data_IF_801709182260
#
_entry.id   IF_801709182260
#
_cell.length_a   1.000
_cell.length_b   1.000
_cell.length_c   1.000
_cell.angle_alpha   90.00
_cell.angle_beta   90.00
_cell.angle_gamma   90.00
#
_symmetry.space_group_name_H-M   'P 1'
#
loop_
_entity.id
_entity.type
_entity.pdbx_description
1 polymer ?
#
# COMPACT_ATOMS: atom_id res chain seq x y z
N UNK A 1 25.02 -21.29 -17.79
CA UNK A 1 25.85 -20.04 -17.93
C UNK A 1 25.41 -18.92 -17.73
N UNK A 2 25.51 -18.14 -16.72
CA UNK A 2 26.91 -17.84 -16.00
C UNK A 2 26.78 -17.73 -14.61
N UNK A 3 27.65 -18.63 -13.99
CA UNK A 3 27.83 -18.70 -12.37
C UNK A 3 28.73 -17.11 -12.12
N UNK A 4 28.19 -16.37 -11.77
CA UNK A 4 28.68 -15.17 -10.25
C UNK A 4 29.45 -16.03 -9.50
N UNK A 5 30.38 -16.37 -9.30
CA UNK A 5 30.98 -16.91 -7.91
C UNK A 5 31.69 -15.00 -7.50
N UNK A 6 30.95 -15.49 -6.05
CA UNK A 6 30.94 -14.35 -5.39
C UNK A 6 33.28 -14.70 -5.43
N UNK A 7 33.85 -13.30 -5.31
CA UNK A 7 35.01 -13.37 -5.01
C UNK A 7 35.44 -14.26 -3.80
N UNK A 8 36.82 -14.56 -3.49
CA UNK A 8 37.23 -15.05 -2.42
C UNK A 8 37.03 -13.61 -1.25
N UNK A 9 36.96 -14.02 -0.19
CA UNK A 9 37.01 -12.82 0.81
C UNK A 9 38.25 -13.58 1.44
N UNK A 10 39.17 -13.04 0.83
CA UNK A 10 40.43 -13.25 1.68
C UNK A 10 40.93 -12.77 2.94
N UNK A 11 41.14 -13.84 3.29
CA UNK A 11 40.84 -13.88 4.99
C UNK A 11 42.02 -12.79 5.61
N UNK A 12 42.22 -12.08 6.00
CA UNK A 12 42.54 -10.82 6.69
C UNK A 12 44.01 -11.58 7.40
N UNK A 13 45.03 -11.21 7.13
CA UNK A 13 45.86 -11.45 7.84
C UNK A 13 46.15 -10.60 9.34
N UNK A 14 47.19 -11.20 9.79
CA UNK A 14 47.23 -10.74 11.61
C UNK A 14 47.12 -9.18 11.32
N UNK A 15 48.12 -8.26 10.61
CA UNK A 15 47.58 -6.98 10.26
C UNK A 15 47.06 -6.12 9.74
N UNK A 16 46.10 -7.14 8.85
CA UNK A 16 44.67 -6.69 8.67
C UNK A 16 43.84 -6.50 10.31
N UNK A 17 43.32 -6.96 11.08
CA UNK A 17 43.37 -7.61 12.27
C UNK A 17 43.56 -6.15 13.09
N UNK A 18 44.93 -6.05 13.03
CA UNK A 18 45.51 -4.53 13.85
C UNK A 18 44.78 -3.23 13.11
N UNK A 19 44.92 -3.21 11.93
CA UNK A 19 44.65 -2.01 11.66
C UNK A 19 43.13 -1.80 11.70
N UNK A 20 42.17 -2.41 11.23
CA UNK A 20 40.73 -2.30 12.07
C UNK A 20 40.43 -2.11 13.03
N UNK A 21 41.39 -2.59 14.28
CA UNK A 21 41.72 -2.45 16.06
C UNK A 21 42.09 -0.88 15.81
N UNK A 22 42.80 -0.33 15.51
CA UNK A 22 43.77 1.14 15.37
C UNK A 22 42.62 1.98 14.59
N UNK A 23 42.03 1.58 14.02
CA UNK A 23 41.01 2.95 12.51
C UNK A 23 40.07 2.62 13.20
N UNK A 24 39.49 2.01 14.61
CA UNK A 24 38.10 1.80 15.06
C UNK A 24 36.80 1.09 13.55
N UNK A 25 37.42 0.31 12.91
CA UNK A 25 36.66 -0.13 12.02
C UNK A 25 35.84 -1.38 12.32
N UNK A 26 35.25 -1.43 13.33
CA UNK A 26 34.61 -2.64 14.73
C UNK A 26 33.27 -3.70 13.53
N UNK A 27 32.62 -2.86 12.58
CA UNK A 27 31.70 -3.81 12.11
C UNK A 27 32.42 -4.69 10.57
N UNK A 28 33.49 -3.95 10.31
CA UNK A 28 34.54 -5.07 9.27
C UNK A 28 35.07 -6.35 10.01
N UNK A 29 35.92 -5.65 11.11
CA UNK A 29 35.88 -6.83 12.08
C UNK A 29 35.07 -8.12 12.55
N UNK A 30 33.62 -7.35 12.88
CA UNK A 30 33.03 -8.46 13.39
C UNK A 30 32.63 -9.02 12.55
N UNK A 31 32.28 -8.29 10.85
CA UNK A 31 32.10 -9.21 9.60
C UNK A 31 32.52 -10.43 9.45
N UNK A 32 33.68 -10.34 9.42
CA UNK A 32 34.94 -11.21 9.26
C UNK A 32 34.73 -12.74 9.96
N UNK A 33 34.76 -12.04 11.15
CA UNK A 33 34.03 -13.26 12.65
C UNK A 33 32.86 -13.84 12.50
N UNK A 34 31.91 -13.30 12.11
CA UNK A 34 30.62 -13.67 11.54
C UNK A 34 30.48 -14.71 10.54
N UNK A 35 31.57 -14.42 9.58
CA UNK A 35 31.91 -15.61 8.38
C UNK A 35 32.58 -16.32 8.90
N UNK A 36 33.26 -16.55 10.15
CA UNK A 36 34.36 -17.49 10.13
C UNK A 36 34.34 -17.67 11.63
N UNK A 37 33.24 -17.75 12.43
CA UNK A 37 33.04 -18.23 13.83
C UNK A 37 34.03 -19.35 14.57
N UNK A 38 34.96 -20.37 14.44
CA UNK A 38 35.37 -21.16 14.60
C UNK A 38 36.63 -20.20 14.92
N UNK A 39 37.15 -19.26 14.15
CA UNK A 39 38.30 -18.41 15.00
C UNK A 39 38.29 -18.05 16.38
N UNK A 40 37.04 -17.65 16.45
CA UNK A 40 37.08 -17.16 18.08
C UNK A 40 37.42 -17.98 18.85
N UNK A 41 37.37 -19.68 18.79
CA UNK A 41 37.63 -20.24 19.81
C UNK A 41 39.29 -20.68 19.74
N UNK A 42 39.52 -21.07 18.61
CA UNK A 42 40.74 -21.73 17.85
C UNK A 42 42.16 -20.56 17.71
N UNK A 43 41.70 -19.17 17.92
CA UNK A 43 42.83 -18.08 17.13
C UNK A 43 42.87 -16.87 18.32
N UNK A 44 43.72 -17.21 19.75
CA UNK A 44 44.01 -16.20 20.35
C UNK A 44 44.11 -14.54 19.93
N UNK A 45 43.92 -14.36 18.62
CA UNK A 45 44.60 -13.09 18.36
C UNK A 45 43.26 -12.83 17.95
N UNK A 46 42.21 -13.36 16.92
CA UNK A 46 40.80 -12.65 17.13
C UNK A 46 39.87 -12.87 18.02
N UNK A 47 40.36 -13.80 19.00
CA UNK A 47 39.58 -13.38 20.19
C UNK A 47 40.21 -12.16 21.06
N UNK A 48 41.09 -12.16 21.26
CA UNK A 48 41.75 -10.82 22.01
C UNK A 48 41.05 -9.09 21.20
N UNK A 49 40.72 -9.93 19.67
CA UNK A 49 40.16 -8.34 19.05
C UNK A 49 38.93 -7.90 19.27
N UNK A 50 38.48 -9.26 19.29
CA UNK A 50 36.74 -9.26 19.48
C UNK A 50 36.68 -8.57 20.58
N UNK A 51 37.31 -9.25 21.61
CA UNK A 51 37.09 -8.65 23.63
C UNK A 51 37.91 -7.59 23.31
N UNK A 52 38.42 -6.75 22.49
CA UNK A 52 39.19 -5.54 22.92
C UNK A 52 37.66 -4.51 22.01
N UNK A 53 37.44 -4.74 20.99
CA UNK A 53 36.53 -4.16 20.36
C UNK A 53 35.04 -4.18 20.86
N UNK A 54 34.63 -5.09 21.74
CA UNK A 54 33.64 -5.12 22.81
C UNK A 54 33.78 -4.11 23.73
N UNK A 55 34.64 -4.26 24.19
CA UNK A 55 35.22 -3.15 25.74
C UNK A 55 35.02 -1.68 24.77
N UNK A 56 36.04 -1.52 24.13
CA UNK A 56 36.27 0.14 22.91
C UNK A 56 34.63 0.39 22.70
N UNK A 57 34.10 -0.27 21.97
CA UNK A 57 32.82 0.36 21.49
C UNK A 57 31.74 0.18 22.01
N UNK A 58 31.33 -0.63 23.33
CA UNK A 58 30.55 -0.35 24.52
C UNK A 58 30.68 0.78 25.30
N UNK A 59 32.30 0.82 25.80
CA UNK A 59 33.06 2.63 26.40
C UNK A 59 32.61 4.12 26.13
N UNK A 60 32.88 3.45 24.13
CA UNK A 60 32.52 4.80 23.36
C UNK A 60 31.51 5.34 22.50
N UNK A 61 30.27 4.50 22.70
CA UNK A 61 28.66 4.42 22.07
C UNK A 61 28.43 5.61 22.57
N UNK A 62 28.55 6.51 23.30
CA UNK A 62 27.35 7.62 22.97
C UNK A 62 28.50 8.78 22.29
N UNK A 63 29.65 8.50 22.15
CA UNK A 63 30.93 8.85 20.90
C UNK A 63 30.73 9.05 19.64
N UNK A 64 30.21 7.87 19.52
CA UNK A 64 29.89 7.62 18.02
C UNK A 64 28.80 8.43 17.33
N UNK A 65 29.45 9.32 16.37
CA UNK A 65 28.50 10.39 15.96
C UNK A 65 28.08 9.73 14.37
N UNK A 66 28.85 9.05 14.14
CA UNK A 66 28.56 8.52 12.77
C UNK A 66 27.05 7.10 13.07
N UNK A 67 25.83 7.71 12.53
CA UNK A 67 24.67 6.81 12.64
C UNK A 67 24.62 5.49 11.98
N UNK A 68 25.38 5.92 10.63
CA UNK A 68 25.43 4.56 9.94
C UNK A 68 26.64 3.51 10.28
N UNK A 69 27.47 4.04 10.95
CA UNK A 69 28.62 3.33 11.56
C UNK A 69 27.68 2.54 12.61
N UNK A 70 27.32 3.51 13.88
CA UNK A 70 26.86 2.38 14.83
C UNK A 70 25.86 1.64 14.39
N UNK A 71 24.55 1.91 13.62
CA UNK A 71 23.54 0.64 13.20
C UNK A 71 24.50 -0.34 12.74
N UNK A 72 25.29 -0.47 12.25
CA UNK A 72 25.95 -1.59 11.49
C UNK A 72 27.02 -2.28 12.04
N UNK A 73 27.04 -1.59 13.54
CA UNK A 73 27.98 -2.54 14.24
C UNK A 73 27.36 -2.62 15.02
N UNK A 74 26.12 -2.60 15.77
CA UNK A 74 25.18 -2.72 16.57
C UNK A 74 24.46 -3.54 15.73
N UNK A 75 23.79 -4.19 14.42
CA UNK A 75 23.53 -4.91 13.78
C UNK A 75 24.24 -6.35 13.44
N UNK A 76 25.47 -6.40 13.67
CA UNK A 76 26.54 -6.94 13.40
C UNK A 76 26.52 -7.65 14.44
N UNK A 77 26.90 -7.23 16.11
CA UNK A 77 26.73 -7.52 17.22
C UNK A 77 25.38 -8.42 17.49
N UNK A 78 24.36 -7.85 17.14
CA UNK A 78 23.18 -8.73 17.52
C UNK A 78 23.05 -9.76 16.66
N UNK A 79 23.37 -9.64 14.83
CA UNK A 79 23.77 -10.98 14.55
C UNK A 79 24.35 -11.75 15.30
N UNK A 80 25.55 -11.63 15.46
CA UNK A 80 26.72 -12.93 15.93
C UNK A 80 25.86 -13.45 17.46
N UNK A 81 25.25 -12.60 18.38
CA UNK A 81 24.97 -13.05 19.68
C UNK A 81 23.39 -14.21 19.10
N UNK A 82 22.34 -13.80 18.35
CA UNK A 82 21.78 -14.11 17.88
C UNK A 82 21.44 -16.05 16.90
N UNK A 83 22.78 -15.57 16.44
CA UNK A 83 23.12 -16.68 15.45
C UNK A 83 24.18 -17.35 16.14
N UNK A 84 24.37 -17.56 17.68
CA UNK A 84 25.08 -18.41 18.60
C UNK A 84 26.58 -18.45 17.93
N UNK A 85 27.12 -17.46 17.19
CA UNK A 85 28.28 -17.24 16.85
C UNK A 85 29.58 -16.41 18.17
N UNK A 86 28.90 -15.43 18.53
CA UNK A 86 29.93 -15.10 20.09
C UNK A 86 28.76 -14.51 20.66
N UNK A 87 28.70 -14.75 21.70
CA UNK A 87 27.91 -14.43 23.00
C UNK A 87 27.68 -13.01 23.94
N UNK A 88 27.21 -12.22 23.43
CA UNK A 88 26.99 -11.42 24.57
C UNK A 88 26.91 -11.01 25.87
N UNK A 89 26.88 -10.58 27.44
CA UNK A 89 26.66 -10.91 28.59
C UNK A 89 25.22 -10.13 28.04
N UNK A 90 24.69 -10.10 28.93
CA UNK A 90 23.12 -10.01 28.65
C UNK A 90 22.64 -8.43 28.81
N UNK A 91 23.47 -7.91 29.60
CA UNK A 91 23.52 -6.27 29.84
C UNK A 91 23.64 -5.50 28.69
N UNK A 92 24.91 -6.01 27.84
CA UNK A 92 25.41 -5.57 27.27
C UNK A 92 24.50 -5.97 25.48
N UNK A 93 24.10 -6.76 25.40
CA UNK A 93 22.67 -7.46 24.55
C UNK A 93 21.85 -6.30 24.89
N UNK A 94 21.58 -6.39 26.01
CA UNK A 94 20.42 -5.44 26.07
C UNK A 94 20.91 -3.98 25.68
N UNK A 95 21.51 -3.42 25.84
CA UNK A 95 22.47 -2.21 25.38
C UNK A 95 22.12 -2.36 23.73
N UNK A 96 22.57 -2.93 22.98
CA UNK A 96 22.48 -3.21 21.41
C UNK A 96 21.11 -2.95 20.94
N UNK A 97 20.12 -3.97 21.49
CA UNK A 97 18.80 -4.06 21.38
C UNK A 97 17.86 -2.55 21.25
N UNK A 98 18.52 -2.08 23.03
CA UNK A 98 17.65 -0.91 22.90
C UNK A 98 18.37 0.36 21.74
N UNK A 99 19.17 0.80 21.59
CA UNK A 99 20.06 1.29 21.11
C UNK A 99 19.66 1.33 19.23
N UNK A 100 19.48 0.26 19.02
CA UNK A 100 19.14 -0.62 17.29
C UNK A 100 17.12 0.20 17.84
N UNK A 101 16.69 -0.26 18.70
CA UNK A 101 15.07 0.69 18.79
C UNK A 101 15.01 1.91 18.74
N UNK A 102 16.04 2.23 19.41
CA UNK A 102 15.94 3.78 19.27
C UNK A 102 16.35 4.35 17.60
N UNK A 103 17.34 4.07 16.92
CA UNK A 103 17.87 4.39 15.64
C UNK A 103 16.75 3.60 14.53
N UNK A 104 15.97 2.66 15.06
CA UNK A 104 15.03 2.45 13.96
C UNK A 104 13.65 3.00 14.40
N UNK A 105 13.11 3.65 15.39
CA UNK A 105 12.17 4.22 15.79
C UNK A 105 11.07 4.66 14.85
N UNK A 106 12.17 5.87 14.44
CA UNK A 106 11.39 6.88 13.39
C UNK A 106 12.00 6.51 12.04
N UNK A 107 12.93 5.83 11.62
CA UNK A 107 13.13 5.32 10.01
C UNK A 107 12.04 4.20 10.00
N UNK A 108 11.84 2.77 10.80
CA UNK A 108 10.66 2.18 10.31
C UNK A 108 10.45 1.60 11.81
N UNK A 109 9.01 1.88 12.07
CA UNK A 109 8.60 1.12 13.85
C UNK A 109 8.33 -0.35 13.20
N UNK A 110 8.60 -1.36 12.11
CA UNK A 110 8.62 -2.96 12.56
C UNK A 110 10.07 -3.04 12.34
N UNK A 111 10.70 -2.38 12.04
CA UNK A 111 12.04 -3.26 12.58
C UNK A 111 12.26 -2.61 13.67
N UNK A 112 12.02 -1.80 14.23
CA UNK A 112 11.94 -1.08 15.69
C UNK A 112 11.04 -2.21 16.26
N UNK A 113 10.43 -2.53 16.43
CA UNK A 113 9.35 -3.57 16.99
C UNK A 113 9.76 -4.97 17.03
N UNK A 114 10.26 -5.88 16.00
CA UNK A 114 10.96 -6.85 15.32
C UNK A 114 12.68 -6.86 16.78
N UNK A 115 12.87 -5.93 17.18
CA UNK A 115 14.45 -5.53 18.24
C UNK A 115 13.53 -5.77 19.27
N UNK A 116 12.55 -4.82 19.63
CA UNK A 116 12.15 -4.54 21.06
C UNK A 116 11.37 -6.25 21.49
N UNK A 117 11.09 -6.74 20.55
CA UNK A 117 10.24 -8.51 21.50
C UNK A 117 11.80 -9.28 22.13
N UNK A 118 12.60 -8.75 22.04
CA UNK A 118 14.13 -9.40 22.45
C UNK A 118 14.06 -9.15 24.25
N UNK A 119 13.63 -7.86 24.55
CA UNK A 119 13.46 -7.25 25.90
C UNK A 119 11.98 -6.48 25.90
N UNK A 120 10.98 -7.36 26.16
CA UNK A 120 9.95 -6.93 26.40
C UNK A 120 9.02 -6.34 27.41
N UNK A 121 10.62 -6.37 28.76
CA UNK A 121 10.18 -5.78 29.97
C UNK A 121 10.80 -4.63 30.29
N UNK A 122 11.81 -3.99 29.36
CA UNK A 122 12.59 -2.98 29.18
C UNK A 122 11.68 -1.99 28.77
N UNK A 123 11.55 -0.45 29.13
CA UNK A 123 10.55 0.19 29.31
C UNK A 123 10.32 0.43 27.42
N UNK A 124 11.42 0.93 26.90
CA UNK A 124 11.83 1.55 25.49
C UNK A 124 10.93 0.94 24.60
N UNK A 125 11.23 -0.83 24.66
CA UNK A 125 11.08 -1.85 23.97
C UNK A 125 9.40 -2.24 23.84
N UNK A 126 8.78 -2.32 25.28
CA UNK A 126 7.24 -1.87 25.70
C UNK A 126 6.38 -1.32 24.98
N UNK A 127 7.48 0.27 25.06
CA UNK A 127 6.32 1.51 24.66
C UNK A 127 6.37 1.26 22.85
N UNK A 128 7.41 0.57 22.45
CA UNK A 128 7.63 0.45 20.79
C UNK A 128 6.84 -0.89 20.83
N UNK A 129 6.83 -1.49 21.29
CA UNK A 129 5.98 -2.88 21.08
C UNK A 129 4.35 -2.83 20.97
N UNK A 130 3.86 -1.64 22.03
CA UNK A 130 2.43 -1.12 22.43
C UNK A 130 2.15 0.00 21.16
N UNK A 131 3.20 0.87 20.76
CA UNK A 131 2.55 1.42 19.79
C UNK A 131 2.72 0.99 18.17
N UNK A 132 3.85 -0.19 18.06
CA UNK A 132 3.42 -0.48 16.90
C UNK A 132 2.21 -1.40 16.72
N UNK A 133 1.70 -2.25 17.58
CA UNK A 133 0.53 -2.90 18.36
C UNK A 133 -0.89 -2.14 17.87
N UNK A 134 -0.82 -0.83 18.79
CA UNK A 134 -1.81 0.08 18.07
C UNK A 134 -2.01 0.40 16.85
N UNK A 135 -0.91 0.66 15.99
CA UNK A 135 -0.84 0.84 14.71
C UNK A 135 -1.58 -0.06 13.89
N UNK A 136 -1.72 -1.18 14.14
CA UNK A 136 -1.87 -2.26 13.62
C UNK A 136 -3.30 -2.35 13.53
N UNK A 137 -4.40 -2.98 12.67
CA UNK A 137 -6.08 -2.98 11.74
C UNK A 137 -6.19 -4.05 13.15
N UNK A 138 -7.96 -3.67 13.84
CA UNK A 138 -8.27 -4.18 14.62
C UNK A 138 -8.42 -5.62 13.81
N UNK A 139 -8.08 -7.25 14.45
CA UNK A 139 -8.62 -7.78 14.07
C UNK A 139 -9.65 -8.78 14.19
N UNK A 140 -10.59 -9.08 13.15
CA UNK A 140 -11.98 -9.57 13.76
C UNK A 140 -11.68 -11.02 13.35
N UNK A 141 -12.72 -11.95 14.19
CA UNK A 141 -12.89 -13.23 14.70
C UNK A 141 -13.87 -13.72 13.77
N UNK A 142 -13.92 -15.07 12.85
CA UNK A 142 -15.02 -14.90 12.05
C UNK A 142 -14.59 -16.88 11.95
N UNK A 143 -15.87 -17.61 11.15
CA UNK A 143 -16.16 -18.96 11.59
C UNK A 143 -14.78 -19.31 10.70
N UNK A 144 -14.14 -19.16 9.63
CA UNK A 144 -12.99 -18.95 8.51
C UNK A 144 -11.49 -18.60 9.37
N UNK A 145 -11.19 -17.89 10.00
CA UNK A 145 -9.80 -17.41 10.54
C UNK A 145 -9.11 -18.13 10.59
N UNK A 146 -9.03 -19.20 10.32
CA UNK A 146 -7.82 -20.22 9.97
C UNK A 146 -7.31 -19.98 8.08
N UNK A 147 -7.99 -19.47 7.61
CA UNK A 147 -7.59 -19.51 6.13
C UNK A 147 -7.76 -18.12 5.84
N UNK A 148 -8.73 -17.45 6.05
CA UNK A 148 -9.21 -15.99 5.72
C UNK A 148 -8.68 -14.90 6.77
N UNK A 149 -8.18 -13.95 6.54
CA UNK A 149 -8.16 -12.73 7.59
C UNK A 149 -9.01 -11.95 7.67
N UNK A 150 -9.82 -10.93 8.67
CA UNK A 150 -10.65 -10.02 8.43
C UNK A 150 -10.13 -8.95 9.45
N UNK A 151 -10.17 -7.25 9.13
CA UNK A 151 -9.62 -6.79 10.40
C UNK A 151 -10.47 -5.29 10.22
N UNK A 152 -11.05 -4.76 10.70
CA UNK A 152 -11.49 -3.64 10.73
C UNK A 152 -10.55 -2.35 11.66
N UNK A 153 -11.64 -1.25 10.75
CA UNK A 153 -10.83 -0.13 11.72
C UNK A 153 -11.35 0.48 12.82
N UNK A 154 -10.12 0.97 13.59
CA UNK A 154 -10.11 1.66 14.61
C UNK A 154 -10.68 2.61 15.22
N UNK A 155 -10.94 3.66 16.06
CA UNK A 155 -11.03 4.88 15.95
C UNK A 155 -12.48 5.34 15.79
N UNK A 156 -13.36 5.09 15.51
CA UNK A 156 -14.71 5.33 14.77
C UNK A 156 -15.09 6.35 15.37
N UNK A 157 -15.26 7.68 14.52
CA UNK A 157 -16.15 9.14 15.23
C UNK A 157 -18.00 8.67 15.21
N UNK A 158 -18.09 8.84 16.18
CA UNK A 158 -20.02 9.56 16.12
C UNK A 158 -20.37 9.89 15.53
N UNK A 159 -20.12 9.81 13.69
CA UNK A 159 -20.88 10.92 12.82
C UNK A 159 -21.09 9.73 11.68
N UNK A 160 -22.43 10.11 11.49
CA UNK A 160 -22.78 9.59 10.29
C UNK A 160 -22.72 10.07 8.74
N UNK A 161 -21.43 9.95 8.15
CA UNK A 161 -21.38 10.19 7.00
C UNK A 161 -21.73 9.76 5.61
N UNK A 162 -22.62 9.20 5.67
CA UNK A 162 -23.40 8.33 4.52
C UNK A 162 -24.59 9.14 4.06
N UNK A 163 -24.60 9.30 2.55
CA UNK A 163 -25.82 9.59 1.74
C UNK A 163 -26.19 9.01 0.89
N UNK A 164 -27.96 8.76 0.35
CA UNK A 164 -28.43 8.20 -0.04
C UNK A 164 -27.55 8.04 -1.97
N UNK A 165 -27.97 6.95 -2.61
CA UNK A 165 -27.18 6.92 -3.72
C UNK A 165 -28.14 7.43 -4.82
N UNK A 166 -29.24 7.91 -4.77
CA UNK A 166 -30.35 8.44 -5.75
C UNK A 166 -30.21 10.09 -5.08
N UNK A 167 -30.34 11.16 -5.36
CA UNK A 167 -30.54 12.29 -5.08
C UNK A 167 -31.97 12.85 -5.25
N UNK A 168 -32.46 12.41 -6.23
CA UNK A 168 -34.14 12.45 -6.25
C UNK A 168 -34.60 11.01 -6.70
N UNK A 169 -36.00 11.81 -6.90
CA UNK A 169 -36.76 10.55 -7.01
C UNK A 169 -36.79 10.09 -8.52
N UNK A 170 -36.37 10.96 -9.45
CA UNK A 170 -36.32 10.82 -10.99
C UNK A 170 -35.03 10.01 -11.43
N UNK A 171 -33.86 10.30 -10.46
CA UNK A 171 -32.72 8.99 -10.45
C UNK A 171 -33.22 7.87 -10.22
N UNK A 172 -33.41 7.92 -9.20
CA UNK A 172 -34.47 6.52 -9.00
C UNK A 172 -35.40 5.67 -10.20
N UNK A 173 -36.48 6.23 -10.05
CA UNK A 173 -37.46 5.89 -11.45
C UNK A 173 -36.47 5.43 -12.63
N UNK A 174 -35.75 6.32 -13.20
CA UNK A 174 -34.63 6.15 -14.44
C UNK A 174 -33.98 4.88 -14.04
N UNK A 175 -32.89 4.40 -12.93
CA UNK A 175 -32.29 3.27 -12.62
C UNK A 175 -33.06 2.19 -12.37
N UNK A 176 -34.57 2.00 -11.97
CA UNK A 176 -35.16 1.44 -11.86
C UNK A 176 -35.99 0.74 -12.97
N UNK A 177 -36.02 1.90 -13.86
CA UNK A 177 -36.27 1.39 -15.39
C UNK A 177 -35.56 0.69 -16.19
N UNK A 178 -33.99 0.89 -16.28
CA UNK A 178 -32.89 0.57 -17.05
C UNK A 178 -32.61 -0.56 -16.42
N UNK A 179 -33.11 -1.41 -15.07
CA UNK A 179 -33.04 -2.16 -14.34
C UNK A 179 -33.70 -3.23 -15.27
N UNK A 180 -35.07 -2.93 -15.30
CA UNK A 180 -36.41 -3.46 -15.79
C UNK A 180 -36.22 -4.19 -17.12
N UNK A 181 -35.48 -3.12 -17.92
CA UNK A 181 -35.10 -3.75 -19.35
C UNK A 181 -34.59 -4.59 -19.29
N UNK A 182 -33.00 -4.32 -18.71
CA UNK A 182 -32.24 -5.20 -18.26
C UNK A 182 -31.54 -6.51 -17.20
N UNK A 183 -32.90 -7.23 -17.31
CA UNK A 183 -32.91 -8.43 -16.49
C UNK A 183 -31.59 -9.14 -16.48
N UNK A 184 -31.39 -9.85 -17.48
CA UNK A 184 -30.29 -10.77 -17.48
C UNK A 184 -28.76 -9.86 -17.30
N UNK A 185 -29.04 -8.34 -17.26
CA UNK A 185 -27.33 -7.58 -17.03
C UNK A 185 -27.19 -7.05 -15.62
N UNK A 186 -26.02 -6.83 -15.32
CA UNK A 186 -26.23 -5.83 -14.12
C UNK A 186 -25.82 -4.62 -14.40
N UNK A 187 -26.43 -3.84 -13.52
CA UNK A 187 -27.13 -2.33 -13.72
C UNK A 187 -26.69 -1.69 -12.59
N UNK A 188 -25.33 -0.78 -12.69
CA UNK A 188 -24.83 0.02 -11.52
C UNK A 188 -25.18 1.41 -11.61
N UNK A 189 -25.40 2.31 -10.37
CA UNK A 189 -25.37 3.42 -10.58
C UNK A 189 -24.87 3.92 -10.36
N UNK A 190 -24.02 5.79 -10.66
CA UNK A 190 -23.10 6.19 -10.24
C UNK A 190 -21.71 5.65 -10.21
N UNK A 191 -21.43 5.48 -11.35
CA UNK A 191 -20.05 4.60 -11.33
C UNK A 191 -19.03 5.38 -12.02
N UNK A 192 -17.79 5.13 -11.66
CA UNK A 192 -16.40 5.79 -11.97
C UNK A 192 -16.28 6.10 -13.29
N UNK A 193 -16.12 6.74 -14.31
CA UNK A 193 -15.50 6.60 -15.55
C UNK A 193 -13.95 5.68 -15.31
N UNK A 194 -13.02 6.12 -14.44
CA UNK A 194 -11.79 5.45 -13.78
C UNK A 194 -12.17 4.09 -13.84
N UNK A 195 -13.58 3.68 -13.17
CA UNK A 195 -13.77 2.25 -12.99
C UNK A 195 -14.03 1.63 -14.24
N UNK A 196 -14.08 1.92 -15.42
CA UNK A 196 -15.07 1.24 -16.76
C UNK A 196 -14.23 2.00 -17.86
N UNK A 197 -12.81 2.68 -17.79
CA UNK A 197 -12.67 3.11 -19.05
C UNK A 197 -10.84 2.91 -18.40
N UNK A 198 -10.17 2.10 -19.77
CA UNK A 198 -8.93 1.65 -19.28
C UNK A 198 -7.90 3.16 -19.91
N UNK A 199 -7.52 4.10 -18.80
CA UNK A 199 -6.75 5.41 -19.17
C UNK A 199 -5.81 5.22 -20.05
N UNK A 200 -4.97 4.22 -19.79
CA UNK A 200 -3.50 4.33 -20.82
C UNK A 200 -4.00 4.20 -21.90
N UNK A 201 -5.21 3.74 -23.06
CA UNK A 201 -5.70 3.57 -24.14
C UNK A 201 -6.46 4.93 -24.13
N UNK A 202 -6.80 5.66 -23.56
CA UNK A 202 -7.84 7.12 -23.80
C UNK A 202 -6.38 8.07 -23.69
N UNK A 203 -5.66 8.29 -22.67
CA UNK A 203 -4.72 9.65 -22.21
C UNK A 203 -4.39 10.25 -23.39
N UNK A 204 -3.78 10.01 -24.61
CA UNK A 204 -3.26 10.11 -25.36
C UNK A 204 -3.96 11.44 -26.67
N UNK A 205 -5.56 10.87 -26.55
CA UNK A 205 -6.47 11.75 -27.28
C UNK A 205 -7.42 12.34 -25.93
N UNK A 206 -6.76 12.67 -24.89
CA UNK A 206 -7.32 14.11 -23.67
C UNK A 206 -6.46 15.37 -23.48
N UNK A 207 -6.83 16.06 -23.21
CA UNK A 207 -6.53 17.43 -22.67
C UNK A 207 -5.83 17.16 -20.93
N UNK A 208 -5.24 17.94 -21.25
CA UNK A 208 -5.25 17.98 -19.28
C UNK A 208 -5.96 18.00 -18.15
N UNK A 209 -7.30 19.11 -19.00
CA UNK A 209 -8.59 19.12 -18.00
C UNK A 209 -9.07 17.62 -18.11
N UNK A 210 -9.48 17.29 -19.51
CA UNK A 210 -10.24 15.89 -19.34
C UNK A 210 -9.54 15.18 -18.48
N UNK A 211 -8.21 14.82 -18.36
CA UNK A 211 -7.54 14.00 -17.61
C UNK A 211 -7.78 13.93 -16.53
N UNK A 212 -8.08 15.13 -15.77
CA UNK A 212 -8.40 15.35 -14.66
C UNK A 212 -9.82 15.21 -14.17
N UNK A 213 -10.78 15.72 -15.01
CA UNK A 213 -11.81 14.87 -14.78
C UNK A 213 -12.27 13.78 -15.23
N UNK A 214 -11.35 12.95 -15.88
CA UNK A 214 -11.98 11.46 -16.21
C UNK A 214 -11.75 10.86 -14.65
N UNK A 215 -10.68 11.14 -13.65
CA UNK A 215 -10.26 10.59 -12.17
C UNK A 215 -11.61 11.15 -11.56
N UNK A 216 -12.39 12.25 -11.33
CA UNK A 216 -13.12 12.67 -10.70
C UNK A 216 -15.05 12.88 -11.22
N UNK A 217 -15.44 12.17 -12.50
CA UNK A 217 -16.94 11.98 -12.43
C UNK A 217 -17.39 10.40 -12.88
N UNK A 218 -18.48 10.95 -12.60
CA UNK A 218 -19.35 9.57 -12.68
C UNK A 218 -20.23 9.38 -14.01
N UNK A 219 -20.52 8.28 -13.85
CA UNK A 219 -21.70 7.98 -15.01
C UNK A 219 -23.06 7.40 -14.27
N UNK A 220 -23.98 8.21 -14.09
CA UNK A 220 -25.10 7.95 -13.22
C UNK A 220 -25.96 6.30 -13.88
N UNK A 221 -25.94 5.72 -14.67
CA UNK A 221 -26.18 4.92 -15.01
C UNK A 221 -25.54 3.83 -16.41
N UNK A 222 -24.33 2.53 -15.64
CA UNK A 222 -23.88 1.58 -16.91
C UNK A 222 -24.59 0.40 -16.43
N UNK A 223 -24.29 -0.24 -17.78
CA UNK A 223 -24.65 -2.21 -17.69
C UNK A 223 -23.76 -2.75 -18.20
N UNK A 224 -23.71 -3.58 -17.75
CA UNK A 224 -22.46 -4.35 -17.68
C UNK A 224 -23.63 -5.76 -18.30
N UNK A 225 -22.37 -6.44 -19.23
CA UNK A 225 -23.01 -7.47 -19.89
C UNK A 225 -21.69 -8.69 -19.15
N UNK A 226 -22.64 -10.05 -18.85
CA UNK A 226 -21.45 -11.06 -17.83
C UNK A 226 -21.36 -12.23 -19.00
N UNK A 227 -21.26 -11.82 -20.20
CA UNK A 227 -20.49 -13.20 -21.33
C UNK A 227 -19.32 -13.42 -21.18
N UNK A 228 -19.32 -14.40 -20.59
CA UNK A 228 -17.68 -15.47 -20.42
C UNK A 228 -16.85 -14.53 -19.17
N UNK A 229 -17.86 -14.36 -17.98
CA UNK A 229 -17.47 -13.65 -16.88
C UNK A 229 -16.38 -12.55 -16.77
N UNK A 230 -16.48 -11.73 -17.96
CA UNK A 230 -15.89 -10.58 -18.69
C UNK A 230 -16.45 -9.16 -17.52
N UNK A 231 -17.76 -9.45 -17.45
CA UNK A 231 -18.11 -8.12 -16.93
C UNK A 231 -17.81 -6.71 -17.45
N UNK A 232 -18.23 -6.82 -18.86
CA UNK A 232 -17.96 -5.52 -19.73
C UNK A 232 -19.00 -4.07 -19.60
N UNK A 233 -19.04 -3.36 -19.47
CA UNK A 233 -19.66 -2.26 -19.47
C UNK A 233 -20.36 -1.87 -21.27
N UNK A 234 -21.49 -2.12 -21.24
CA UNK A 234 -21.82 -2.05 -22.16
C UNK A 234 -22.97 -1.05 -22.83
N UNK A 235 -23.43 -0.31 -22.07
CA UNK A 235 -24.17 0.97 -22.06
C UNK A 235 -24.15 1.94 -21.22
N UNK A 236 -23.91 3.50 -21.30
CA UNK A 236 -23.63 3.86 -20.67
C UNK A 236 -24.64 5.08 -20.69
N UNK A 237 -25.70 5.36 -19.78
CA UNK A 237 -26.63 6.57 -19.64
C UNK A 237 -26.35 7.54 -18.58
N UNK A 238 -26.94 8.90 -18.93
CA UNK A 238 -27.03 10.09 -17.77
C UNK A 238 -28.69 10.50 -18.20
N UNK A 239 -29.00 10.80 -16.81
CA UNK A 239 -29.79 11.51 -16.65
C UNK A 239 -30.04 13.35 -16.58
N UNK A 240 -29.94 13.96 -17.47
CA UNK A 240 -30.13 15.57 -17.27
C UNK A 240 -31.35 15.81 -17.05
N UNK A 241 -31.23 16.93 -15.82
CA UNK A 241 -32.32 17.93 -15.55
C UNK A 241 -32.44 18.76 -16.34
N UNK A 242 -33.57 19.93 -15.64
CA UNK A 242 -33.95 20.75 -16.58
C UNK A 242 -32.60 22.08 -16.46
N UNK A 243 -32.22 22.01 -15.43
CA UNK A 243 -31.27 23.45 -14.50
C UNK A 243 -29.79 23.19 -15.29
N UNK A 244 -29.79 22.55 -16.05
CA UNK A 244 -28.37 22.20 -17.05
C UNK A 244 -27.89 23.61 -18.12
N UNK A 245 -28.15 24.81 -17.77
CA UNK A 245 -27.91 25.48 -19.15
C UNK A 245 -27.00 26.74 -18.44
N UNK A 246 -25.86 26.17 -17.05
CA UNK A 246 -25.10 26.95 -16.83
C UNK A 246 -23.47 26.79 -18.14
N UNK A 247 -22.59 27.55 -18.51
CA UNK A 247 -21.40 27.36 -18.88
C UNK A 247 -20.47 26.37 -18.76
N UNK A 248 -19.86 26.07 -16.92
CA UNK A 248 -19.46 24.94 -16.61
C UNK A 248 -20.00 23.78 -16.62
N UNK A 249 -21.23 23.65 -16.81
CA UNK A 249 -22.15 22.28 -16.81
C UNK A 249 -21.74 21.71 -18.23
N UNK A 250 -22.18 22.55 -19.29
CA UNK A 250 -21.73 22.23 -20.84
C UNK A 250 -20.60 22.14 -21.12
N UNK A 251 -19.35 22.34 -20.55
CA UNK A 251 -18.05 21.98 -20.83
C UNK A 251 -17.65 21.13 -19.95
N UNK A 252 -18.16 20.57 -18.68
CA UNK A 252 -18.09 19.14 -18.34
C UNK A 252 -18.68 18.13 -19.11
N UNK A 253 -19.96 18.61 -19.43
CA UNK A 253 -20.58 17.42 -20.52
C UNK A 253 -19.55 17.03 -21.68
N UNK A 254 -18.94 18.12 -22.37
CA UNK A 254 -18.37 18.18 -23.35
C UNK A 254 -17.12 16.99 -23.18
N UNK A 255 -16.45 17.13 -21.76
CA UNK A 255 -15.30 16.76 -21.66
C UNK A 255 -16.16 15.17 -21.37
N UNK A 256 -17.06 14.54 -20.78
CA UNK A 256 -17.71 13.34 -20.40
C UNK A 256 -18.08 12.73 -22.32
N UNK A 257 -18.37 13.67 -22.93
CA UNK A 257 -18.61 12.99 -24.62
C UNK A 257 -16.77 12.62 -25.03
N UNK A 258 -15.85 13.82 -24.61
CA UNK A 258 -14.78 13.51 -25.65
C UNK A 258 -13.90 11.74 -25.06
N UNK A 259 -14.13 12.02 -23.91
CA UNK A 259 -13.72 10.69 -23.09
C UNK A 259 -14.45 9.59 -23.55
N UNK A 260 -15.86 9.56 -23.28
CA UNK A 260 -15.45 8.23 -23.77
C UNK A 260 -16.14 8.06 -25.60
N UNK A 261 -16.34 9.15 -26.23
CA UNK A 261 -15.56 8.89 -27.76
C UNK A 261 -14.42 8.50 -28.30
N UNK A 262 -13.45 8.71 -27.11
CA UNK A 262 -11.57 8.74 -27.40
C UNK A 262 -11.79 7.13 -26.92
N UNK A 263 -12.81 6.55 -25.93
CA UNK A 263 -12.48 5.13 -25.39
C UNK A 263 -13.71 4.45 -26.15
N UNK A 264 -14.33 4.81 -27.40
CA UNK A 264 -14.79 3.87 -28.38
C UNK A 264 -16.32 3.62 -28.15
N UNK A 265 -17.40 4.24 -26.98
CA UNK A 265 -18.15 4.54 -26.50
C UNK A 265 -19.08 5.28 -26.45
N UNK A 266 -20.64 5.10 -26.09
CA UNK A 266 -21.68 5.98 -26.58
C UNK A 266 -22.06 6.51 -25.67
N UNK A 267 -22.51 7.51 -24.96
CA UNK A 267 -23.34 8.32 -23.60
C UNK A 267 -24.91 8.61 -24.36
N UNK A 268 -25.43 7.93 -23.97
CA UNK A 268 -27.08 8.45 -23.60
C UNK A 268 -27.61 9.75 -22.83
N UNK A 269 -27.80 10.87 -22.90
CA UNK A 269 -27.87 11.27 -22.43
C UNK A 269 -30.11 11.30 -22.46
N UNK A 270 -30.15 11.53 -21.12
CA UNK A 270 -31.99 11.42 -21.68
C UNK A 270 -32.29 12.81 -20.77
N UNK A 271 -33.24 13.06 -21.17
CA UNK A 271 -33.69 14.29 -20.81
C UNK A 271 -35.42 14.48 -20.69
N UNK A 272 -36.01 15.03 -19.40
CA UNK A 272 -37.60 14.99 -19.43
C UNK A 272 -37.99 15.96 -20.53
N UNK A 273 -39.01 15.75 -20.86
CA UNK A 273 -39.61 17.27 -22.03
C UNK A 273 -40.68 17.58 -21.19
N UNK A 274 -40.98 16.94 -19.97
CA UNK A 274 -42.09 17.11 -18.82
C UNK A 274 -42.31 16.35 -17.67
N UNK A 275 -43.57 16.92 -16.96
CA UNK A 275 -43.21 16.25 -15.56
C UNK A 275 -43.91 15.28 -15.50
N UNK A 276 -44.75 14.92 -16.36
CA UNK A 276 -45.86 13.65 -16.28
C UNK A 276 -45.15 12.43 -16.58
N UNK A 277 -44.14 12.51 -17.38
CA UNK A 277 -43.17 11.00 -17.66
C UNK A 277 -42.88 10.11 -15.95
N UNK A 278 -43.17 9.49 -16.67
CA UNK A 278 -43.11 7.91 -15.22
C UNK A 278 -41.73 7.07 -15.48
N UNK A 279 -41.84 5.88 -14.62
CA UNK A 279 -40.93 4.78 -15.38
C UNK A 279 -40.75 3.59 -16.14
N UNK A 280 -42.29 3.49 -16.62
CA UNK A 280 -42.65 2.93 -18.03
C UNK A 280 -42.24 3.75 -19.31
N UNK A 281 -42.28 4.97 -19.12
CA UNK A 281 -41.85 5.53 -20.21
C UNK A 281 -40.27 5.85 -20.22
N UNK A 282 -39.52 5.94 -19.15
CA UNK A 282 -38.76 5.35 -19.33
C UNK A 282 -37.50 4.14 -19.67
N UNK A 283 -38.62 2.94 -19.36
CA UNK A 283 -38.17 1.83 -19.91
C UNK A 283 -38.35 1.79 -21.08
N UNK A 284 -39.61 2.07 -21.78
CA UNK A 284 -39.72 2.54 -23.22
C UNK A 284 -38.98 2.99 -23.90
N UNK A 285 -38.34 4.28 -23.28
CA UNK A 285 -37.22 4.87 -24.31
C UNK A 285 -35.99 4.09 -24.79
N UNK A 286 -35.51 4.07 -23.10
CA UNK A 286 -34.20 2.63 -23.44
C UNK A 286 -34.18 1.18 -24.47
N UNK A 287 -35.36 0.79 -24.04
CA UNK A 287 -35.53 -0.39 -25.10
C UNK A 287 -35.55 0.28 -26.51
N UNK A 288 -36.12 1.41 -26.96
CA UNK A 288 -36.02 1.89 -28.56
C UNK A 288 -34.71 2.28 -28.22
N UNK A 289 -33.91 2.62 -27.38
CA UNK A 289 -32.10 3.01 -28.12
C UNK A 289 -31.60 1.78 -28.49
N UNK A 290 -31.90 0.95 -27.55
CA UNK A 290 -30.96 -0.38 -27.40
C UNK A 290 -31.18 -1.26 -28.77
N UNK A 291 -32.31 -1.36 -28.63
CA UNK A 291 -32.70 -1.71 -30.03
C UNK A 291 -32.42 -1.49 -31.28
N UNK A 292 -31.89 -0.30 -31.37
CA UNK A 292 -31.13 0.71 -32.63
C UNK A 292 -29.78 0.12 -32.57
N UNK A 293 -29.18 -0.08 -31.39
CA UNK A 293 -27.82 -0.31 -31.27
C UNK A 293 -27.54 -1.99 -31.47
N UNK A 294 -28.06 -2.67 -31.29
CA UNK A 294 -28.18 -4.32 -31.62
C UNK A 294 -28.72 -4.92 -33.13
N UNK A 295 -28.97 -3.39 -34.18
CA UNK A 295 -29.10 -4.02 -35.48
C UNK A 295 -27.85 -3.14 -35.98
#
# INVERSE_FOLDING_TARGET
MFGTKKPPTQIPNQEDIYQFLAKGEWASLLSFVWQNPSLIESDPIIKHAVATCETEFFSNLERETDKEKLVNTLETFHLLHTGRKYHLAEDKFRIVIVELVKLWRDKNLEQAYLRAKNFPDDELCRAIIKEYEDSLPKQVLHSQSRIIQVTENKNILNADGRRTLFKSKQEREFFDAVRDVFPMFTVYPNVALSSIIEFKLVKDNLSSAEKDYFFKSVIDCVVFEHHHELYQPKFFYELDSIYHDNPEQKQKDKYKDNILAAAGQKLYRIRRTNEKQNRGDFAKLVRDITEKDNV
#
